data_IF_889761416963
#
_entry.id   IF_889761416963
#
_cell.length_a   1.000
_cell.length_b   1.000
_cell.length_c   1.000
_cell.angle_alpha   90.00
_cell.angle_beta   90.00
_cell.angle_gamma   90.00
#
_symmetry.space_group_name_H-M   'P 1'
#
loop_
_entity.id
_entity.type
_entity.pdbx_description
1 polymer ?
#
# COMPACT_ATOMS: atom_id res chain seq x y z
N UNK A 1 -25.20 9.82 8.30
CA UNK A 1 -25.65 11.29 6.94
C UNK A 1 -25.29 10.49 5.38
N UNK A 2 -25.74 10.31 4.30
CA UNK A 2 -25.75 10.01 3.25
C UNK A 2 -24.96 10.32 2.23
N UNK A 3 -24.22 10.26 1.56
CA UNK A 3 -23.30 10.96 0.72
C UNK A 3 -22.71 10.33 -0.49
N UNK A 4 -23.22 11.25 -1.38
CA UNK A 4 -23.31 10.24 -2.93
C UNK A 4 -21.42 10.08 -3.49
N UNK A 5 -21.61 9.07 -4.44
CA UNK A 5 -19.71 8.62 -4.13
C UNK A 5 -19.07 10.17 -5.13
N UNK A 6 -20.05 11.20 -5.93
CA UNK A 6 -19.13 11.66 -6.76
C UNK A 6 -19.40 12.87 -6.02
N UNK A 7 -19.61 13.43 -4.55
CA UNK A 7 -19.14 14.61 -3.46
C UNK A 7 -17.79 14.00 -2.52
N UNK A 8 -17.85 12.69 -2.58
CA UNK A 8 -16.54 12.65 -1.68
C UNK A 8 -15.28 12.87 -1.90
N UNK A 9 -14.26 13.34 -1.32
CA UNK A 9 -12.73 13.51 -1.18
C UNK A 9 -12.30 12.27 -2.03
N UNK A 10 -11.09 12.53 -2.90
CA UNK A 10 -10.28 11.83 -3.23
C UNK A 10 -9.83 10.56 -2.74
N UNK A 11 -9.98 10.77 -1.27
CA UNK A 11 -9.26 10.19 -0.28
C UNK A 11 -10.87 8.76 0.08
N UNK A 12 -11.63 9.42 0.58
CA UNK A 12 -12.90 8.48 0.78
C UNK A 12 -13.24 8.31 -0.41
N UNK A 13 -13.30 8.27 -1.82
CA UNK A 13 -13.62 7.61 -3.02
C UNK A 13 -12.41 6.56 -2.82
N UNK A 14 -11.06 6.70 -2.47
CA UNK A 14 -10.16 5.27 -2.29
C UNK A 14 -10.71 4.46 -1.36
N UNK A 15 -10.84 4.85 -0.01
CA UNK A 15 -11.33 4.18 0.74
C UNK A 15 -12.63 3.21 0.38
N UNK A 16 -13.77 3.85 -0.33
CA UNK A 16 -14.89 3.43 -0.50
C UNK A 16 -14.47 1.98 -1.74
N UNK A 17 -13.44 2.37 -2.40
CA UNK A 17 -13.14 1.67 -3.47
C UNK A 17 -12.61 0.07 -2.86
N UNK A 18 -11.88 0.49 -2.14
CA UNK A 18 -11.24 -0.63 -1.23
C UNK A 18 -12.59 -1.73 -0.40
N UNK A 19 -13.25 -0.96 0.06
CA UNK A 19 -14.31 -1.77 0.54
C UNK A 19 -15.73 -2.40 -0.17
N UNK A 20 -15.88 -1.41 -1.76
CA UNK A 20 -16.70 -2.54 -2.21
C UNK A 20 -15.68 -3.88 -2.90
N UNK A 21 -14.18 -3.36 -2.70
CA UNK A 21 -13.39 -4.66 -3.64
C UNK A 21 -13.89 -5.82 -2.54
N UNK A 22 -13.22 -5.41 -0.81
CA UNK A 22 -13.93 -6.26 0.06
C UNK A 22 -15.39 -6.72 0.05
N UNK A 23 -16.36 -6.08 -0.50
CA UNK A 23 -17.31 -7.10 -0.24
C UNK A 23 -17.85 -8.07 -1.25
N UNK A 24 -16.63 -8.39 -2.31
CA UNK A 24 -16.91 -9.67 -2.83
C UNK A 24 -16.42 -10.87 -2.12
N UNK A 25 -15.81 -10.31 -1.18
CA UNK A 25 -14.90 -11.56 -0.34
C UNK A 25 -13.80 -12.49 -0.88
N UNK A 26 -12.94 -11.32 -1.53
CA UNK A 26 -11.33 -12.12 -2.63
C UNK A 26 -10.81 -12.89 -1.09
N UNK A 27 -10.15 -13.30 -2.22
CA UNK A 27 -8.85 -14.43 -1.82
C UNK A 27 -7.40 -13.54 -1.99
N UNK A 28 -7.73 -12.55 -2.85
CA UNK A 28 -6.59 -11.81 -3.32
C UNK A 28 -7.69 -10.68 -3.64
N UNK A 29 -6.27 -9.25 -2.88
CA UNK A 29 -6.96 -8.18 -2.88
C UNK A 29 -5.57 -7.38 -3.95
N UNK A 30 -6.04 -6.63 -4.96
CA UNK A 30 -4.73 -5.52 -5.58
C UNK A 30 -5.37 -4.73 -5.68
N UNK A 31 -4.59 -3.87 -5.64
CA UNK A 31 -4.18 -2.41 -4.90
C UNK A 31 -3.27 -1.46 -6.11
N UNK A 32 -3.45 -0.83 -7.03
CA UNK A 32 -2.56 -0.17 -7.52
C UNK A 32 -2.21 1.86 -7.04
N UNK A 33 -0.97 1.91 -6.70
CA UNK A 33 -0.96 2.99 -5.72
C UNK A 33 -2.38 3.61 -5.22
N UNK A 34 -2.93 2.99 -3.98
CA UNK A 34 -3.79 3.51 -3.27
C UNK A 34 -3.53 4.85 -2.73
N UNK A 35 -2.41 4.83 -2.76
CA UNK A 35 -1.50 6.26 -1.51
C UNK A 35 -2.36 7.28 -2.33
N UNK A 36 -2.12 7.76 -3.84
CA UNK A 36 -2.04 8.66 -4.74
C UNK A 36 -3.01 9.72 -4.65
N UNK A 37 -2.65 10.48 -4.18
CA UNK A 37 -3.72 11.84 -4.36
C UNK A 37 -4.16 12.02 -2.67
N UNK A 38 -4.10 11.07 -1.59
CA UNK A 38 -4.35 11.58 -0.44
C UNK A 38 -3.59 12.25 0.65
N UNK A 39 -4.67 12.64 1.57
CA UNK A 39 -3.71 13.33 2.64
C UNK A 39 -2.72 12.79 3.40
N UNK A 40 -1.82 13.22 4.13
CA UNK A 40 -1.22 12.00 5.04
C UNK A 40 -1.38 11.24 5.92
N UNK A 41 -3.20 12.10 6.80
CA UNK A 41 -3.34 11.38 7.32
C UNK A 41 -4.25 10.16 7.15
N UNK A 42 -4.82 10.09 5.51
CA UNK A 42 -5.75 9.14 5.24
C UNK A 42 -4.73 8.16 4.61
N UNK A 43 -3.76 8.53 4.26
CA UNK A 43 -2.44 7.48 3.82
C UNK A 43 -1.84 6.69 5.03
N UNK A 44 -2.12 7.19 6.06
CA UNK A 44 -1.87 6.13 7.24
C UNK A 44 -2.81 5.59 7.79
N UNK A 45 -4.31 5.86 7.50
CA UNK A 45 -5.33 5.09 7.72
C UNK A 45 -5.35 4.30 6.57
N UNK A 46 -4.96 4.32 5.45
CA UNK A 46 -4.80 3.21 4.42
C UNK A 46 -3.78 1.99 4.86
N UNK A 47 -3.06 2.93 4.88
CA UNK A 47 -2.00 1.39 5.45
C UNK A 47 -2.52 0.33 6.79
N UNK A 48 -3.08 1.24 7.63
CA UNK A 48 -3.24 1.04 8.85
C UNK A 48 -4.30 -0.44 8.61
N UNK A 49 -5.28 -0.07 7.56
CA UNK A 49 -6.03 -0.95 6.81
C UNK A 49 -6.02 -2.14 6.33
N UNK A 50 -4.84 -1.85 5.59
CA UNK A 50 -4.01 -3.05 4.46
C UNK A 50 -3.52 -4.21 5.39
N UNK A 51 -2.66 -3.26 6.80
CA UNK A 51 -1.76 -4.48 7.71
C UNK A 51 -3.40 -5.24 8.21
N UNK A 52 -4.11 -4.71 8.74
CA UNK A 52 -5.47 -5.27 9.58
C UNK A 52 -5.91 -6.44 8.59
N UNK A 53 -6.11 -6.26 7.28
CA UNK A 53 -6.75 -6.84 6.06
C UNK A 53 -5.38 -8.06 6.14
N UNK A 54 -4.46 -7.85 5.86
CA UNK A 54 -3.61 -9.34 5.51
C UNK A 54 -3.60 -10.24 7.11
N UNK A 55 -3.75 -9.31 8.25
CA UNK A 55 -3.58 -10.26 9.55
C UNK A 55 -5.04 -10.64 9.58
N UNK A 56 -6.06 -10.69 8.55
CA UNK A 56 -6.91 -11.86 8.68
C UNK A 56 -6.80 -12.82 7.61
N UNK A 57 -5.99 -12.74 7.10
CA UNK A 57 -5.58 -13.75 6.22
C UNK A 57 -5.66 -13.43 4.80
N UNK A 58 -6.49 -12.67 4.71
CA UNK A 58 -6.41 -11.72 3.13
C UNK A 58 -5.17 -11.49 2.11
N UNK A 59 -4.65 -12.14 1.02
CA UNK A 59 -3.61 -12.15 0.45
C UNK A 59 -3.48 -10.28 -0.25
N UNK A 60 -2.75 -9.80 0.08
CA UNK A 60 -2.59 -8.08 -0.62
C UNK A 60 -1.10 -8.12 -1.65
N UNK A 61 -1.61 -7.87 -2.65
CA UNK A 61 -0.65 -7.08 -3.73
C UNK A 61 -0.92 -5.83 -3.59
N UNK A 62 -0.06 -4.99 -3.11
CA UNK A 62 0.15 -3.64 -3.21
C UNK A 62 1.16 -3.00 -4.00
N UNK A 63 0.82 -2.46 -4.57
CA UNK A 63 1.56 -1.32 -5.81
C UNK A 63 1.88 -0.17 -5.30
N UNK A 64 2.81 0.70 -4.77
CA UNK A 64 3.44 1.59 -4.05
C UNK A 64 4.63 2.53 -4.53
N UNK A 65 4.18 4.16 -4.34
CA UNK A 65 5.73 4.44 -4.24
C UNK A 65 6.66 5.03 -2.95
N UNK A 66 5.25 4.54 -2.13
CA UNK A 66 6.11 4.61 -0.35
C UNK A 66 6.65 3.79 0.14
N UNK A 67 7.77 3.68 -0.30
CA UNK A 67 8.49 2.60 0.55
C UNK A 67 8.71 2.07 1.72
N UNK A 68 9.21 3.48 2.70
CA UNK A 68 9.08 3.31 3.90
C UNK A 68 7.32 2.56 4.55
N UNK A 69 5.87 3.15 4.22
CA UNK A 69 5.03 2.40 4.79
C UNK A 69 4.64 1.12 4.17
N UNK A 70 4.90 0.90 2.65
CA UNK A 70 5.36 -0.56 2.44
C UNK A 70 5.71 -1.25 2.87
N UNK A 71 7.28 -1.22 3.38
CA UNK A 71 7.74 -1.92 4.06
C UNK A 71 7.71 -2.55 5.20
N UNK A 72 6.86 -1.55 6.15
CA UNK A 72 6.01 -1.65 7.08
C UNK A 72 5.22 -2.51 7.60
N UNK A 73 4.44 -3.15 6.42
CA UNK A 73 3.41 -4.06 6.38
C UNK A 73 3.65 -5.11 5.45
N UNK A 74 4.37 -5.18 4.43
CA UNK A 74 4.87 -6.00 3.59
C UNK A 74 5.83 -7.54 4.17
N UNK A 75 4.90 -8.53 3.45
CA UNK A 75 6.13 -9.88 4.31
C UNK A 75 6.77 -9.59 2.98
N UNK A 76 7.03 -9.34 1.98
CA UNK A 76 8.04 -9.76 0.81
C UNK A 76 7.63 -8.41 -0.24
N UNK A 77 8.68 -7.59 -0.41
CA UNK A 77 8.58 -6.69 -1.51
C UNK A 77 9.49 -7.07 -2.50
N UNK A 78 9.22 -6.10 -3.58
CA UNK A 78 10.32 -6.14 -5.05
C UNK A 78 10.32 -4.70 -5.26
N UNK A 79 11.39 -4.19 -5.58
CA UNK A 79 11.59 -2.90 -6.10
C UNK A 79 11.80 -2.64 -7.41
N UNK A 80 10.97 -1.97 -8.11
CA UNK A 80 11.03 -1.72 -9.37
C UNK A 80 12.03 -0.09 -10.26
N UNK A 81 13.00 -0.83 -10.81
CA UNK A 81 13.39 0.85 -11.19
C UNK A 81 13.68 0.55 -13.03
N UNK A 82 13.14 1.12 -13.94
CA UNK A 82 13.06 0.92 -15.31
C UNK A 82 12.63 0.00 -15.57
N UNK A 83 11.98 -0.60 -14.82
CA UNK A 83 11.01 -1.66 -15.83
C UNK A 83 11.78 -3.31 -15.09
N UNK A 84 12.58 -2.87 -14.24
CA UNK A 84 13.53 -3.93 -14.23
C UNK A 84 13.38 -4.30 -12.21
N UNK A 85 13.40 -5.11 -11.92
CA UNK A 85 13.67 -5.52 -10.39
C UNK A 85 15.13 -5.23 -9.79
N UNK A 86 15.26 -4.11 -9.17
CA UNK A 86 16.38 -3.57 -8.40
C UNK A 86 16.88 -4.52 -6.98
N UNK A 87 15.67 -4.87 -5.65
CA UNK A 87 15.86 -5.26 -4.95
C UNK A 87 14.80 -6.33 -4.67
N UNK A 88 14.81 -7.46 -4.37
CA UNK A 88 13.81 -8.11 -3.60
C UNK A 88 14.21 -8.46 -2.32
N UNK A 89 13.21 -9.03 -1.34
CA UNK A 89 13.36 -9.80 -0.52
C UNK A 89 12.07 -9.91 0.83
N UNK A 90 12.27 -10.23 2.12
CA UNK A 90 11.77 -9.08 3.30
C UNK A 90 12.00 -7.99 3.72
N UNK A 91 11.10 -7.41 4.23
CA UNK A 91 11.44 -6.17 4.25
C UNK A 91 12.76 -5.71 4.95
N UNK A 92 13.05 -6.65 6.11
CA UNK A 92 14.51 -6.67 6.80
C UNK A 92 15.72 -6.62 6.01
N UNK A 93 15.73 -7.62 5.04
CA UNK A 93 16.69 -7.42 4.08
C UNK A 93 16.93 -6.55 3.12
N UNK A 94 15.78 -5.69 2.55
CA UNK A 94 16.28 -4.44 2.15
C UNK A 94 16.35 -3.15 2.95
N UNK A 95 16.02 -3.24 4.49
CA UNK A 95 15.87 -2.52 5.16
C UNK A 95 17.14 -2.11 5.74
N UNK A 96 18.17 -3.42 5.57
CA UNK A 96 19.75 -3.81 5.70
C UNK A 96 20.63 -3.06 4.76
N UNK A 97 19.53 -2.76 3.25
CA UNK A 97 20.63 -2.12 2.57
C UNK A 97 20.72 -0.55 2.85
N UNK A 98 22.01 -0.37 2.35
CA UNK A 98 22.19 1.43 2.59
C UNK A 98 22.11 1.74 1.17
N UNK A 99 22.65 1.20 0.24
CA UNK A 99 21.75 1.69 -1.29
C UNK A 99 20.37 2.20 -1.36
N UNK A 100 19.46 1.22 -0.35
CA UNK A 100 18.23 0.99 -0.55
C UNK A 100 17.64 2.44 -0.03
N UNK A 101 18.74 2.30 1.34
CA UNK A 101 18.08 3.51 2.48
C UNK A 101 18.25 4.95 1.52
N UNK A 102 19.16 5.02 0.75
CA UNK A 102 20.00 6.21 0.02
C UNK A 102 18.68 6.61 -0.76
N UNK A 103 18.70 5.39 -1.62
CA UNK A 103 17.92 6.07 -2.84
C UNK A 103 16.33 6.36 -2.54
N UNK A 104 15.93 5.39 -1.37
CA UNK A 104 14.37 5.27 -1.27
C UNK A 104 14.19 6.23 -0.05
N UNK A 105 15.11 5.97 0.83
CA UNK A 105 14.37 6.15 2.05
C UNK A 105 14.88 7.86 3.10
N UNK A 106 15.94 8.11 2.01
CA UNK A 106 16.46 9.14 2.33
C UNK A 106 17.70 9.32 3.77
N UNK A 107 17.79 8.29 3.88
CA UNK A 107 18.52 8.01 4.96
C UNK A 107 20.32 7.98 4.57
#
# INVERSE_FOLDING_TARGET
MTQLAGTLSGGEQQMLAIGRGLMAEPILLILDEPSLGLSPLLVEEMFTLIGQLRHRGLAVLLVEQNVGQSLDIADRAYVLENGMIRFEGAPADLLASDELRRAYLGM
#
